data_IF_456249716961
#
_entry.id   IF_456249716961
#
_cell.length_a   1.000
_cell.length_b   1.000
_cell.length_c   1.000
_cell.angle_alpha   90.00
_cell.angle_beta   90.00
_cell.angle_gamma   90.00
#
_symmetry.space_group_name_H-M   'P 1'
#
loop_
_entity.id
_entity.type
_entity.pdbx_description
1 polymer ?
#
# COMPACT_ATOMS: atom_id res chain seq x y z
N UNK A 1 12.99 0.32 2.03
CA UNK A 1 11.69 -0.72 1.90
C UNK A 1 11.32 -1.22 3.12
N UNK A 2 12.45 -1.64 4.53
CA UNK A 2 11.99 -1.83 5.12
C UNK A 2 11.82 -0.72 6.47
N UNK A 3 12.85 0.29 6.16
CA UNK A 3 12.12 1.89 6.60
C UNK A 3 10.92 2.80 6.13
N UNK A 4 10.52 1.94 4.89
CA UNK A 4 9.41 2.88 4.33
C UNK A 4 8.37 2.04 5.03
N UNK A 5 7.77 1.17 5.27
CA UNK A 5 7.08 0.16 6.05
C UNK A 5 7.43 0.40 6.91
N UNK A 6 8.01 0.68 8.09
CA UNK A 6 7.92 1.36 9.25
C UNK A 6 7.47 2.55 9.32
N UNK A 7 8.20 3.52 8.65
CA UNK A 7 7.52 4.99 8.47
C UNK A 7 5.96 4.79 8.14
N UNK A 8 5.31 4.48 7.73
CA UNK A 8 3.93 4.01 6.91
C UNK A 8 3.27 3.63 8.36
N UNK A 9 4.00 2.50 9.08
CA UNK A 9 3.12 2.08 10.67
C UNK A 9 3.15 3.16 11.13
N UNK A 10 4.08 3.75 11.52
CA UNK A 10 4.21 4.97 12.26
C UNK A 10 3.31 6.25 12.19
N UNK A 11 3.05 6.38 10.58
CA UNK A 11 1.90 7.01 10.05
C UNK A 11 0.78 6.93 10.68
N UNK A 12 0.46 5.51 10.59
CA UNK A 12 -0.89 4.60 11.28
C UNK A 12 -0.99 4.89 12.26
N UNK A 13 -0.36 4.84 13.24
CA UNK A 13 -0.22 5.11 14.88
C UNK A 13 -0.21 6.32 15.11
N UNK A 14 0.12 7.40 14.52
CA UNK A 14 -0.06 9.01 14.54
C UNK A 14 -1.51 9.35 14.48
N UNK A 15 -2.43 8.34 13.66
CA UNK A 15 -3.35 8.89 13.80
C UNK A 15 -4.43 8.56 14.77
N UNK A 16 -5.94 9.38 14.99
CA UNK A 16 -6.83 8.44 15.78
C UNK A 16 -7.85 7.82 15.12
N UNK A 17 -7.72 7.53 14.03
CA UNK A 17 -8.65 6.95 13.02
C UNK A 17 -8.40 4.97 12.90
N UNK A 18 -9.65 4.37 13.20
CA UNK A 18 -9.50 2.84 13.86
C UNK A 18 -9.30 2.08 12.36
N UNK A 19 -9.26 2.52 11.64
CA UNK A 19 -8.71 2.13 9.35
C UNK A 19 -8.36 3.12 8.88
N UNK A 20 -6.80 2.73 8.32
CA UNK A 20 -6.08 3.56 7.63
C UNK A 20 -6.07 2.83 6.00
N UNK A 21 -6.24 3.27 5.04
CA UNK A 21 -6.39 3.00 3.74
C UNK A 21 -4.85 3.40 3.17
N UNK A 22 -4.14 3.05 2.15
CA UNK A 22 -2.84 3.03 2.17
C UNK A 22 -2.89 3.09 0.40
N UNK A 23 -1.99 4.26 -0.31
CA UNK A 23 -1.60 4.29 -2.02
C UNK A 23 -0.48 4.88 -1.61
N UNK A 24 0.06 3.89 -2.51
CA UNK A 24 1.55 3.87 -2.70
C UNK A 24 1.66 3.77 -3.79
N UNK A 25 2.92 4.76 -4.46
CA UNK A 25 3.02 5.01 -5.85
C UNK A 25 4.86 4.66 -5.97
N UNK A 26 5.11 3.40 -6.32
CA UNK A 26 6.64 2.87 -6.72
C UNK A 26 6.98 3.10 -8.32
N UNK A 27 5.98 4.47 -9.28
CA UNK A 27 5.80 4.62 -10.21
C UNK A 27 7.39 4.69 -11.03
N UNK A 28 8.10 5.47 -9.72
CA UNK A 28 9.67 5.87 -10.04
C UNK A 28 10.82 4.91 -9.34
N UNK A 29 10.54 3.66 -8.69
CA UNK A 29 11.08 2.55 -8.67
C UNK A 29 12.00 2.22 -9.60
N UNK A 30 13.26 2.49 -9.60
CA UNK A 30 14.33 1.82 -10.91
C UNK A 30 15.14 0.64 -10.74
N UNK A 31 14.46 -0.02 -9.42
CA UNK A 31 15.36 -1.25 -8.97
C UNK A 31 14.08 -2.39 -8.47
N UNK A 32 13.19 -3.28 -8.99
CA UNK A 32 12.24 -4.16 -8.74
C UNK A 32 13.23 -4.57 -7.44
N UNK A 33 12.59 -5.33 -6.55
CA UNK A 33 12.67 -6.35 -5.37
C UNK A 33 12.53 -7.40 -6.06
N UNK A 34 13.39 -8.73 -5.90
CA UNK A 34 12.87 -10.03 -6.48
C UNK A 34 11.41 -10.10 -5.47
N UNK A 35 10.90 -11.23 -6.02
CA UNK A 35 9.40 -11.18 -5.20
C UNK A 35 9.93 -12.58 -3.77
N UNK A 36 11.02 -12.93 -3.42
CA UNK A 36 11.70 -13.94 -2.33
C UNK A 36 12.24 -12.74 -1.45
N UNK A 37 12.29 -11.81 -1.66
CA UNK A 37 12.29 -10.45 -0.73
C UNK A 37 11.33 -9.92 -0.39
N UNK A 38 10.55 -9.96 -1.63
CA UNK A 38 8.90 -8.77 -0.93
C UNK A 38 8.60 -9.85 0.30
N UNK A 39 7.93 -11.35 -0.22
CA UNK A 39 7.93 -11.57 0.83
C UNK A 39 8.42 -12.25 2.01
N UNK A 40 9.75 -12.09 2.12
CA UNK A 40 10.12 -11.92 3.47
C UNK A 40 10.28 -10.70 4.06
N UNK A 41 10.62 -9.94 3.54
CA UNK A 41 9.99 -8.41 4.15
C UNK A 41 8.32 -8.55 4.85
N UNK A 42 7.33 -9.01 3.59
CA UNK A 42 6.07 -8.96 4.40
C UNK A 42 6.02 -10.04 5.73
N UNK A 43 6.29 -11.17 5.58
CA UNK A 43 6.40 -12.02 6.31
C UNK A 43 7.24 -11.39 7.96
N UNK A 44 8.06 -10.79 7.98
CA UNK A 44 8.80 -9.83 9.31
C UNK A 44 8.39 -8.71 9.70
N UNK A 45 7.16 -8.25 8.65
CA UNK A 45 6.61 -6.80 8.98
C UNK A 45 5.55 -7.40 9.17
N UNK A 46 5.09 -8.19 9.01
CA UNK A 46 2.95 -8.36 9.36
C UNK A 46 2.39 -7.58 7.95
N UNK A 47 1.32 -7.57 8.78
CA UNK A 47 0.20 -6.56 8.46
C UNK A 47 -0.23 -5.82 9.23
N UNK A 48 -0.30 -4.41 9.61
CA UNK A 48 -1.06 -3.46 10.56
C UNK A 48 -2.56 -3.61 10.98
N UNK A 49 -2.71 -4.47 11.93
CA UNK A 49 -3.97 -4.62 12.60
C UNK A 49 -5.52 -3.32 12.14
N UNK A 50 -4.30 -1.93 12.11
CA UNK A 50 -5.80 -1.43 11.72
C UNK A 50 -5.37 -0.90 9.87
N UNK A 51 -4.46 -1.68 9.29
CA UNK A 51 -4.79 -1.59 7.59
C UNK A 51 -5.98 -1.88 7.22
N UNK A 52 -6.37 -1.17 6.33
CA UNK A 52 -7.55 -1.53 5.40
C UNK A 52 -7.19 -2.13 4.12
N UNK A 53 -7.25 -0.96 2.88
CA UNK A 53 -6.64 -1.50 1.52
C UNK A 53 -5.96 -0.73 1.13
N UNK A 54 -4.83 -1.64 0.80
CA UNK A 54 -3.67 -1.51 0.47
C UNK A 54 -3.34 -0.84 -1.19
N UNK A 55 -3.34 0.29 -1.74
CA UNK A 55 -3.76 0.53 -3.01
C UNK A 55 -2.35 0.57 -4.14
N UNK A 56 -1.56 -0.16 -5.00
CA UNK A 56 -0.52 0.44 -5.32
C UNK A 56 -0.53 1.12 -7.11
N UNK A 57 -0.36 2.35 -7.27
CA UNK A 57 -0.53 2.73 -8.68
C UNK A 57 1.20 3.11 -9.10
N UNK A 58 0.58 3.15 -10.75
CA UNK A 58 1.79 3.21 -11.76
C UNK A 58 3.06 2.65 -11.45
N UNK A 59 2.70 1.37 -10.66
CA UNK A 59 3.03 0.29 -11.36
C UNK A 59 3.41 -0.18 -12.40
N UNK A 60 4.62 -0.33 -13.39
CA UNK A 60 4.92 -0.88 -14.60
C UNK A 60 5.51 -2.00 -15.01
N UNK A 61 5.84 -2.68 -13.58
CA UNK A 61 6.42 -4.07 -13.66
C UNK A 61 5.60 -5.10 -13.69
N UNK A 62 5.37 -5.92 -14.67
CA UNK A 62 4.32 -6.59 -14.64
C UNK A 62 4.39 -8.27 -13.69
N UNK A 63 6.10 -7.98 -13.49
CA UNK A 63 6.22 -8.81 -12.02
C UNK A 63 6.14 -8.63 -10.92
N UNK A 64 6.30 -6.96 -10.82
CA UNK A 64 5.64 -6.96 -9.58
C UNK A 64 3.97 -7.36 -9.05
N UNK A 65 3.09 -6.32 -10.31
CA UNK A 65 2.05 -6.62 -10.11
C UNK A 65 2.03 -7.64 -10.22
N UNK A 66 2.16 -8.60 -10.76
CA UNK A 66 1.60 -10.13 -10.43
C UNK A 66 2.46 -11.27 -9.00
N UNK A 67 3.57 -10.42 -8.31
CA UNK A 67 4.37 -10.79 -7.09
C UNK A 67 3.26 -9.99 -5.72
N UNK A 68 2.85 -8.68 -6.25
CA UNK A 68 1.23 -8.22 -5.35
C UNK A 68 0.33 -9.00 -4.95
N UNK A 69 -0.15 -9.45 -6.55
CA UNK A 69 -1.87 -10.11 -6.72
C UNK A 69 -1.09 -11.50 -6.27
N UNK A 70 0.02 -12.12 -6.01
CA UNK A 70 -0.04 -13.54 -5.36
C UNK A 70 0.33 -13.49 -3.83
N UNK A 71 0.77 -12.28 -3.10
CA UNK A 71 0.86 -12.09 -1.64
C UNK A 71 -0.38 -11.87 -1.57
N UNK A 72 -1.38 -10.80 -1.88
CA UNK A 72 -2.40 -10.68 -1.47
C UNK A 72 -3.70 -12.01 -1.29
N UNK A 73 -3.07 -12.80 -2.79
CA UNK A 73 -3.60 -13.89 -2.74
C UNK A 73 -4.11 -15.27 -1.08
N UNK A 74 -2.22 -15.15 -1.18
CA UNK A 74 -1.73 -15.55 0.19
C UNK A 74 -2.12 -15.46 1.35
N UNK A 75 -2.27 -14.18 1.80
CA UNK A 75 -2.36 -13.18 2.97
C UNK A 75 -3.65 -12.95 3.27
N UNK A 76 -4.71 -13.24 2.16
CA UNK A 76 -6.32 -12.72 2.14
C UNK A 76 -6.03 -10.77 2.07
N UNK A 77 -5.51 -10.18 2.10
CA UNK A 77 -4.82 -8.99 1.97
C UNK A 77 -5.67 -8.07 0.83
N UNK A 78 -6.05 -7.05 1.78
CA UNK A 78 -7.17 -5.79 1.10
C UNK A 78 -5.94 -4.88 0.04
N UNK A 79 -5.00 -5.56 -1.14
CA UNK A 79 -3.82 -5.16 -1.58
C UNK A 79 -4.67 -5.15 -3.18
N UNK A 80 -4.16 -4.14 -3.60
CA UNK A 80 -4.62 -4.30 -5.38
C UNK A 80 -3.86 -3.07 -5.89
N UNK A 81 -3.67 -3.76 -7.23
CA UNK A 81 -2.49 -2.47 -8.12
C UNK A 81 -3.88 -1.74 -9.40
N UNK A 82 -3.68 -1.02 -9.33
CA UNK A 82 -4.47 0.34 -10.04
C UNK A 82 -3.54 0.76 -10.91
N UNK A 83 -4.45 1.33 -11.84
CA UNK A 83 -3.38 2.40 -12.88
C UNK A 83 -3.10 3.78 -12.78
N UNK A 84 -3.48 4.04 -12.17
CA UNK A 84 -3.59 6.32 -11.10
C UNK A 84 -4.07 6.28 -9.93
N UNK A 85 -3.81 7.21 -9.62
CA UNK A 85 -3.84 8.33 -8.26
C UNK A 85 -5.75 8.22 -8.42
N UNK A 86 -6.39 8.51 -9.20
CA UNK A 86 -7.32 8.65 -9.71
C UNK A 86 -8.34 7.79 -9.59
N UNK A 87 -7.86 6.42 -10.23
CA UNK A 87 -8.83 5.31 -10.34
C UNK A 87 -8.50 5.15 -8.84
N UNK A 88 -7.14 4.95 -7.90
CA UNK A 88 -7.40 4.50 -6.87
C UNK A 88 -8.21 5.29 -5.60
N UNK A 89 -8.50 6.11 -5.72
CA UNK A 89 -9.18 7.04 -5.08
C UNK A 89 -10.87 6.77 -5.41
N UNK A 90 -10.95 6.90 -6.89
CA UNK A 90 -12.57 6.31 -7.04
C UNK A 90 -13.24 4.68 -6.43
N UNK A 91 -12.17 3.74 -6.47
CA UNK A 91 -11.91 2.24 -5.88
C UNK A 91 -12.51 2.40 -4.34
N UNK A 92 -11.66 3.32 -3.80
CA UNK A 92 -12.18 3.49 -2.34
C UNK A 92 -13.20 4.47 -1.91
N UNK A 93 -14.05 5.54 -2.56
CA UNK A 93 -14.73 5.94 -2.80
C UNK A 93 -16.18 4.84 -2.83
N UNK A 94 -16.12 3.77 -3.50
CA UNK A 94 -16.57 2.47 -3.68
C UNK A 94 -16.85 1.83 -2.50
N UNK A 95 -15.69 1.27 -2.04
CA UNK A 95 -15.48 0.44 -0.91
C UNK A 95 -15.78 0.63 0.27
N UNK A 96 -15.16 2.14 0.43
CA UNK A 96 -15.65 2.25 2.11
C UNK A 96 -16.24 3.91 1.73
N UNK A 97 -17.91 3.87 2.00
CA UNK A 97 -18.48 5.42 2.06
C UNK A 97 -18.46 5.81 3.24
N UNK A 98 -17.38 5.45 4.18
CA UNK A 98 -17.25 6.24 5.52
C UNK A 98 -16.05 7.05 5.67
N UNK A 99 -15.43 7.00 4.59
CA UNK A 99 -14.46 8.31 4.01
C UNK A 99 -14.30 9.55 4.40
N UNK A 100 -13.94 10.20 5.17
CA UNK A 100 -13.95 11.61 5.04
C UNK A 100 -12.62 12.16 4.10
N UNK A 101 -13.54 12.96 3.62
CA UNK A 101 -12.46 13.27 1.76
C UNK A 101 -11.61 14.63 1.71
N UNK A 102 -12.10 15.26 2.86
CA UNK A 102 -12.14 16.55 3.35
C UNK A 102 -10.65 16.45 4.10
N UNK A 103 -10.54 15.31 4.48
CA UNK A 103 -9.29 15.37 5.87
C UNK A 103 -7.96 14.13 5.13
N UNK A 104 -8.04 14.15 3.85
CA UNK A 104 -6.71 13.34 3.24
C UNK A 104 -5.59 13.73 3.69
N UNK A 105 -4.97 12.74 4.40
CA UNK A 105 -3.34 13.01 4.44
C UNK A 105 -2.47 13.00 3.40
N UNK A 106 -1.68 13.45 2.53
CA UNK A 106 -0.75 13.38 1.18
C UNK A 106 0.63 13.72 2.10
N UNK A 107 1.44 12.36 2.60
CA UNK A 107 2.43 12.24 3.28
C UNK A 107 3.35 11.60 2.11
N UNK A 108 4.55 12.15 2.01
CA UNK A 108 5.48 11.44 0.69
C UNK A 108 6.26 10.15 1.64
N UNK A 109 6.89 9.29 1.67
CA UNK A 109 7.13 8.80 2.18
C UNK A 109 8.71 8.03 1.51
N UNK A 110 9.74 9.16 0.99
CA UNK A 110 10.70 8.61 0.50
C UNK A 110 11.93 7.85 1.15
N UNK A 111 12.80 6.59 0.46
CA UNK A 111 13.37 5.92 0.79
C UNK A 111 14.53 6.45 0.66
N UNK A 112 15.51 6.89 1.92
CA UNK A 112 16.64 7.78 1.08
C UNK A 112 17.51 6.52 1.11
#
# INVERSE_FOLDING_TARGET
MREALNSVYEMIESTDYPHVHVISDPGDVTKPLPPNKVLQIFRQAGMHNRLGWHLIVREKSAIIKMGVAFVAALAKSKTRSLDSFATAEAFLKKMDESLDWDQVNRSVASSG
#
